data_IF_327076279194
#
_entry.id   IF_327076279194
#
_cell.length_a   1.000
_cell.length_b   1.000
_cell.length_c   1.000
_cell.angle_alpha   90.00
_cell.angle_beta   90.00
_cell.angle_gamma   90.00
#
_symmetry.space_group_name_H-M   'P 1'
#
loop_
_entity.id
_entity.type
_entity.pdbx_description
1 polymer ?
#
# COMPACT_ATOMS: atom_id res chain seq x y z
N UNK A 1 -17.21 -4.82 9.56
CA UNK A 1 -17.32 -3.55 9.47
C UNK A 1 -18.22 -2.78 8.88
N UNK A 2 -18.88 -2.05 9.22
CA UNK A 2 -20.89 -2.23 8.65
C UNK A 2 -20.93 -0.90 7.69
N UNK A 3 -21.97 -1.23 7.27
CA UNK A 3 -22.22 -0.62 5.66
C UNK A 3 -22.62 1.19 6.39
N UNK A 4 -21.63 2.09 5.69
CA UNK A 4 -21.85 3.19 5.82
C UNK A 4 -20.99 4.25 7.07
N UNK A 5 -19.81 3.15 7.52
CA UNK A 5 -19.07 3.66 8.32
C UNK A 5 -17.87 4.23 7.77
N UNK A 6 -17.32 5.29 8.62
CA UNK A 6 -16.07 5.68 8.32
C UNK A 6 -15.11 5.11 8.67
N UNK A 7 -13.94 5.13 8.47
CA UNK A 7 -12.64 3.94 9.03
C UNK A 7 -11.25 4.67 8.99
N UNK A 8 -11.13 4.76 10.18
CA UNK A 8 -9.17 4.90 9.72
C UNK A 8 -7.97 4.26 10.51
N UNK A 9 -7.51 3.82 9.24
CA UNK A 9 -6.48 2.76 9.49
C UNK A 9 -5.10 3.29 9.74
N UNK A 10 -4.61 3.14 10.91
CA UNK A 10 -2.78 3.59 10.62
C UNK A 10 -2.01 2.30 10.73
N UNK A 11 -0.91 1.99 9.49
CA UNK A 11 -0.43 0.81 9.28
C UNK A 11 -0.98 -0.28 9.50
N UNK A 12 -1.96 -0.94 8.56
CA UNK A 12 -2.90 -2.21 9.79
C UNK A 12 -1.70 -3.51 9.10
N UNK A 13 -0.72 -3.25 7.91
CA UNK A 13 -0.33 -3.78 7.47
C UNK A 13 0.78 -4.63 8.65
N UNK A 14 1.53 -3.79 9.56
CA UNK A 14 2.50 -3.88 10.24
C UNK A 14 2.79 -5.19 11.08
N UNK A 15 1.76 -6.10 11.47
CA UNK A 15 1.54 -7.23 12.14
C UNK A 15 1.23 -8.27 11.41
N UNK A 16 0.62 -7.96 9.53
CA UNK A 16 0.07 -9.16 9.20
C UNK A 16 1.23 -9.17 7.97
N UNK A 17 1.11 -10.96 7.64
CA UNK A 17 2.26 -11.38 6.78
C UNK A 17 1.65 -11.08 5.04
N UNK A 18 2.17 -10.93 4.10
CA UNK A 18 1.86 -10.97 2.35
C UNK A 18 0.24 -11.30 2.65
N UNK A 19 0.54 -12.23 2.50
CA UNK A 19 -1.16 -12.90 2.23
C UNK A 19 -1.83 -12.33 3.26
N UNK A 20 -2.39 -12.50 4.54
CA UNK A 20 -2.98 -11.63 5.40
C UNK A 20 -3.20 -10.14 5.00
N UNK A 21 -2.08 -9.23 4.22
CA UNK A 21 -2.80 -8.15 3.97
C UNK A 21 -3.64 -8.41 2.68
N UNK A 22 -3.56 -9.58 1.64
CA UNK A 22 -4.20 -9.43 0.69
C UNK A 22 -5.69 -10.04 1.03
N UNK A 23 -5.58 -10.66 2.16
CA UNK A 23 -7.17 -10.80 2.67
C UNK A 23 -7.72 -9.40 3.38
N UNK A 24 -7.04 -8.84 4.15
CA UNK A 24 -7.74 -7.26 4.46
C UNK A 24 -8.39 -6.35 3.33
N UNK A 25 -7.21 -6.35 2.24
CA UNK A 25 -7.45 -6.02 1.21
C UNK A 25 -8.81 -6.04 0.48
N UNK A 26 -9.41 -7.36 0.14
CA UNK A 26 -10.37 -7.93 0.04
C UNK A 26 -11.33 -7.41 0.62
N UNK A 27 -11.22 -7.45 2.04
CA UNK A 27 -12.31 -7.14 3.48
C UNK A 27 -12.84 -5.80 2.93
N UNK A 28 -11.70 -4.96 3.09
CA UNK A 28 -11.97 -3.41 2.66
C UNK A 28 -12.61 -2.72 1.22
N UNK A 29 -12.22 -3.70 0.17
CA UNK A 29 -12.58 -3.17 -0.96
C UNK A 29 -14.74 -3.44 -0.87
N UNK A 30 -14.67 -4.89 -0.38
CA UNK A 30 -15.77 -5.06 0.04
C UNK A 30 -16.84 -4.59 0.67
N UNK A 31 -16.34 -3.79 1.94
CA UNK A 31 -16.78 -3.03 2.28
C UNK A 31 -17.35 -1.56 2.20
N UNK A 32 -16.13 -0.91 1.19
CA UNK A 32 -16.46 0.17 0.69
C UNK A 32 -17.62 -0.47 -0.64
N UNK A 33 -17.60 -1.05 -1.12
CA UNK A 33 -18.73 -1.17 -1.68
C UNK A 33 -19.29 -1.21 -1.30
N UNK A 34 -20.21 -1.37 -0.36
CA UNK A 34 -20.91 -1.61 0.61
C UNK A 34 -21.26 -0.16 1.01
N UNK A 35 -20.77 0.76 0.70
CA UNK A 35 -21.15 2.05 0.99
C UNK A 35 -20.20 2.98 2.22
N UNK A 36 -18.97 2.03 2.41
CA UNK A 36 -18.27 2.31 4.21
C UNK A 36 -17.28 3.39 3.13
N UNK A 37 -16.44 4.02 3.66
CA UNK A 37 -15.06 5.05 3.87
C UNK A 37 -13.98 4.44 4.53
N UNK A 38 -12.99 4.52 3.66
CA UNK A 38 -11.52 4.53 4.15
C UNK A 38 -10.40 5.70 4.15
N UNK A 39 -9.80 5.94 5.04
CA UNK A 39 -8.18 6.36 5.25
C UNK A 39 -7.50 6.02 5.56
N UNK A 40 -6.39 5.60 4.97
CA UNK A 40 -5.77 4.57 5.46
C UNK A 40 -4.53 5.14 4.97
N UNK A 41 -3.37 4.97 6.40
CA UNK A 41 -2.05 5.30 6.28
C UNK A 41 -1.51 4.03 5.82
N UNK A 42 -0.22 3.82 5.32
CA UNK A 42 0.12 2.61 4.92
C UNK A 42 1.26 2.82 3.78
N UNK A 43 2.31 1.80 3.97
CA UNK A 43 3.30 1.85 3.66
C UNK A 43 3.62 0.12 2.42
N UNK A 44 2.54 -0.52 2.66
CA UNK A 44 2.53 -1.85 2.18
C UNK A 44 1.79 -1.57 0.50
N UNK A 45 2.75 -1.82 -0.74
CA UNK A 45 2.32 -1.95 -1.97
C UNK A 45 1.26 -2.81 -2.03
N UNK A 46 0.73 -3.58 -0.84
CA UNK A 46 -0.46 -4.33 -1.47
C UNK A 46 -1.56 -3.84 -0.96
N UNK A 47 -1.71 -2.59 -0.03
CA UNK A 47 -2.63 -2.23 0.37
C UNK A 47 -3.10 -1.06 -0.94
N UNK A 48 -1.40 -0.12 -1.11
CA UNK A 48 -1.67 0.78 -1.93
C UNK A 48 -2.53 0.53 -3.08
N UNK A 49 -2.39 -1.12 -3.40
CA UNK A 49 -2.83 -1.74 -4.87
C UNK A 49 -4.35 -1.56 -4.60
N UNK A 50 -5.28 -1.13 -3.66
CA UNK A 50 -7.02 -0.96 -3.63
C UNK A 50 -7.42 -0.07 -4.62
N UNK A 51 -8.49 -0.82 -5.66
CA UNK A 51 -8.59 -0.17 -6.78
C UNK A 51 -9.39 0.64 -6.50
N UNK A 52 -9.71 2.14 -7.47
CA UNK A 52 -10.74 3.11 -7.31
C UNK A 52 -9.58 4.06 -6.34
N UNK A 53 -8.95 3.78 -5.67
CA UNK A 53 -8.75 4.46 -4.66
C UNK A 53 -8.02 5.74 -4.83
N UNK A 54 -7.98 7.14 -4.00
CA UNK A 54 -6.72 8.09 -4.32
C UNK A 54 -5.71 7.60 -3.30
N UNK A 55 -4.87 7.84 -3.97
CA UNK A 55 -3.40 7.53 -3.34
C UNK A 55 -2.60 8.97 -3.33
N UNK A 56 -2.82 9.68 -1.61
CA UNK A 56 -2.00 10.96 -1.81
C UNK A 56 -0.76 10.51 -1.11
N UNK A 57 0.56 11.05 -1.64
CA UNK A 57 1.87 11.13 -0.81
C UNK A 57 1.81 12.14 -0.30
N UNK A 58 3.27 12.12 1.03
CA UNK A 58 3.61 12.89 2.02
C UNK A 58 5.09 13.45 1.68
N UNK A 59 5.37 13.74 0.18
CA UNK A 59 7.24 13.47 0.07
C UNK A 59 7.82 15.13 -0.02
N UNK A 60 8.50 15.71 -0.20
CA UNK A 60 9.03 16.47 -0.54
C UNK A 60 8.62 18.34 0.08
N UNK A 61 8.11 17.93 1.19
CA UNK A 61 7.44 19.18 2.11
C UNK A 61 5.86 19.48 1.03
N UNK A 62 4.83 18.23 0.33
CA UNK A 62 3.96 19.03 0.18
C UNK A 62 2.97 17.37 0.29
N UNK A 63 1.57 17.70 0.06
CA UNK A 63 0.64 16.76 -0.31
C UNK A 63 0.47 16.68 -1.50
N UNK A 64 0.60 15.97 -2.37
CA UNK A 64 0.10 15.67 -3.68
C UNK A 64 -0.85 14.05 -3.83
N UNK A 65 -1.39 14.17 -5.03
CA UNK A 65 -2.03 12.51 -5.61
C UNK A 65 -0.84 12.74 -6.53
N UNK A 66 -0.75 11.00 -6.60
CA UNK A 66 0.21 10.18 -7.22
C UNK A 66 -0.55 9.24 -7.77
N UNK A 67 0.20 8.56 -8.65
CA UNK A 67 -0.36 6.77 -9.40
C UNK A 67 0.49 5.69 -8.31
N UNK A 68 -0.14 4.69 -8.43
CA UNK A 68 0.34 3.50 -7.25
C UNK A 68 1.34 3.03 -8.03
N UNK A 69 1.78 3.23 -9.23
CA UNK A 69 2.92 2.93 -9.58
C UNK A 69 3.99 4.08 -9.18
N UNK A 70 3.66 5.41 -9.11
CA UNK A 70 4.59 6.22 -8.33
C UNK A 70 4.57 6.17 -7.28
N UNK A 71 4.62 5.64 -6.44
CA UNK A 71 4.83 5.15 -4.93
C UNK A 71 6.20 4.64 -4.61
N UNK A 72 7.19 5.53 -3.66
CA UNK A 72 8.30 4.85 -3.22
C UNK A 72 8.21 3.29 -2.80
N UNK A 73 7.07 2.78 -2.12
CA UNK A 73 6.74 1.49 -1.64
C UNK A 73 6.72 0.40 -2.92
N UNK A 74 5.89 1.29 -4.17
CA UNK A 74 5.91 -0.01 -4.96
C UNK A 74 7.10 -0.51 -5.91
N UNK A 75 7.98 1.27 -6.04
CA UNK A 75 9.03 1.79 -6.95
C UNK A 75 10.53 0.94 -6.33
N UNK A 76 10.31 0.79 -4.95
CA UNK A 76 11.52 -0.28 -4.01
C UNK A 76 11.16 -1.52 -4.30
N UNK A 77 9.73 -1.82 -4.06
CA UNK A 77 9.90 -2.94 -3.88
C UNK A 77 9.59 -4.58 -5.12
N UNK A 78 9.33 -3.51 -6.27
CA UNK A 78 9.15 -3.97 -7.79
C UNK A 78 10.75 -4.21 -7.89
N UNK A 79 11.41 -3.03 -8.04
CA UNK A 79 12.96 -2.83 -8.22
C UNK A 79 13.84 -4.30 -7.01
N UNK A 80 13.34 -4.43 -6.15
CA UNK A 80 13.68 -5.61 -5.78
C UNK A 80 13.50 -6.78 -5.79
N UNK A 81 11.94 -7.09 -6.03
CA UNK A 81 11.70 -8.66 -6.51
C UNK A 81 11.99 -8.93 -7.48
N UNK A 82 12.76 -7.68 -9.00
CA UNK A 82 12.44 -7.88 -9.89
C UNK A 82 14.09 -8.24 -9.94
N UNK A 83 15.09 -7.69 -9.62
CA UNK A 83 16.47 -7.21 -9.45
C UNK A 83 17.21 -8.11 -8.65
N UNK A 84 16.45 -8.90 -7.29
CA UNK A 84 16.98 -9.22 -6.38
C UNK A 84 18.41 -9.49 -6.06
N UNK A 85 19.30 -10.55 -6.98
CA UNK A 85 20.70 -10.81 -7.19
C UNK A 85 21.73 -9.57 -7.64
N UNK A 86 21.19 -8.74 -8.43
CA UNK A 86 22.00 -7.79 -9.18
C UNK A 86 22.24 -6.77 -7.87
N UNK A 87 20.96 -6.89 -7.32
CA UNK A 87 20.79 -5.16 -6.22
C UNK A 87 21.53 -6.16 -5.16
N UNK A 88 21.61 -6.84 -4.56
CA UNK A 88 22.86 -7.88 -3.72
C UNK A 88 24.38 -7.80 -3.70
N UNK A 89 24.30 -7.94 -5.03
CA UNK A 89 25.94 -8.01 -5.79
C UNK A 89 26.23 -6.49 -5.28
N UNK A 90 25.30 -5.72 -6.21
CA UNK A 90 25.79 -4.46 -5.79
C UNK A 90 26.22 -3.82 -4.46
N UNK A 91 24.80 -3.87 -3.40
CA UNK A 91 24.84 -2.75 -2.07
C UNK A 91 25.76 -4.12 -1.13
N UNK A 92 26.15 -5.49 -1.66
CA UNK A 92 27.18 -6.06 -0.34
C UNK A 92 28.74 -6.53 -0.54
N UNK A 93 28.90 -5.22 -2.13
CA UNK A 93 30.55 -5.99 -2.34
C UNK A 93 30.90 -4.35 -2.46
N UNK A 94 31.81 -4.22 -1.86
CA UNK A 94 32.73 -3.09 -1.67
C UNK A 94 33.38 -2.53 -3.31
#
# INVERSE_FOLDING_TARGET
MNPNGLYLFDEPEAALSPQRQLTLLMQIYRCAKEGAQFIIVTHSPILLGIPDADIYCFDNGCIHLCEYEDTESYQVTEMFINNRQMLLDRLLTD
#
